data_IF_819417925687
#
_entry.id   IF_819417925687
#
_cell.length_a   1.000
_cell.length_b   1.000
_cell.length_c   1.000
_cell.angle_alpha   90.00
_cell.angle_beta   90.00
_cell.angle_gamma   90.00
#
_symmetry.space_group_name_H-M   'P 1'
#
loop_
_entity.id
_entity.type
_entity.pdbx_description
1 polymer ?
#
# COMPACT_ATOMS: atom_id res chain seq x y z
N UNK A 1 23.31 -29.97 29.22
CA UNK A 1 22.19 -29.56 28.91
C UNK A 1 21.80 -28.19 27.83
N UNK A 2 22.08 -28.70 26.97
CA UNK A 2 21.78 -27.54 25.77
C UNK A 2 20.98 -26.87 25.59
N UNK A 3 20.46 -25.46 26.06
CA UNK A 3 19.65 -24.92 26.28
C UNK A 3 19.06 -24.42 25.05
N UNK A 4 17.97 -25.26 24.01
CA UNK A 4 17.07 -24.71 22.91
C UNK A 4 17.05 -23.61 22.95
N UNK A 5 17.60 -22.92 21.96
CA UNK A 5 17.34 -21.58 21.14
C UNK A 5 15.79 -21.47 20.63
N UNK A 6 15.16 -20.87 21.78
CA UNK A 6 13.64 -21.05 21.17
C UNK A 6 13.26 -20.51 19.07
N UNK A 7 13.01 -21.06 18.73
CA UNK A 7 12.73 -21.39 16.77
C UNK A 7 12.27 -20.05 16.58
N UNK A 8 11.15 -19.29 17.83
CA UNK A 8 10.90 -17.96 16.74
C UNK A 8 10.76 -17.09 18.01
N UNK A 9 11.93 -16.29 17.89
CA UNK A 9 11.15 -15.14 19.07
C UNK A 9 9.80 -14.46 18.58
N UNK A 10 8.80 -14.69 19.69
CA UNK A 10 7.25 -13.76 19.74
C UNK A 10 8.01 -12.29 19.87
N UNK A 11 7.64 -11.38 18.58
CA UNK A 11 7.87 -10.20 17.92
C UNK A 11 7.07 -9.77 18.76
N UNK A 12 7.72 -8.78 20.02
CA UNK A 12 6.87 -8.32 21.04
C UNK A 12 5.92 -7.37 20.11
N UNK A 13 4.18 -7.48 20.12
CA UNK A 13 3.49 -6.82 19.34
C UNK A 13 3.59 -5.20 19.31
N UNK A 14 3.92 -4.39 18.37
CA UNK A 14 4.23 -3.02 18.04
C UNK A 14 2.97 -2.29 19.02
N UNK A 15 3.55 -1.19 19.62
CA UNK A 15 2.29 -0.38 20.19
C UNK A 15 1.86 0.67 19.26
N UNK A 16 0.69 1.17 19.47
CA UNK A 16 -0.31 2.11 18.71
C UNK A 16 0.50 3.04 18.29
N UNK A 17 1.24 3.78 19.55
CA UNK A 17 2.22 4.70 18.67
C UNK A 17 3.15 4.58 17.56
N UNK A 18 3.74 3.40 18.16
CA UNK A 18 4.89 2.91 17.31
C UNK A 18 4.37 2.64 15.76
N UNK A 19 3.38 2.09 15.77
CA UNK A 19 2.84 2.12 14.68
C UNK A 19 2.08 3.48 13.76
N UNK A 20 1.65 4.16 14.28
CA UNK A 20 1.57 5.50 13.84
C UNK A 20 3.02 6.32 13.36
N UNK A 21 3.92 6.20 14.47
CA UNK A 21 5.29 6.72 14.13
C UNK A 21 5.88 6.42 12.66
N UNK A 22 5.89 4.95 13.05
CA UNK A 22 6.73 4.46 11.89
C UNK A 22 5.80 4.84 10.45
N UNK A 23 4.47 4.34 10.64
CA UNK A 23 4.24 5.20 9.06
C UNK A 23 4.32 6.66 8.76
N UNK A 24 3.93 7.01 9.73
CA UNK A 24 4.76 8.90 9.76
C UNK A 24 5.72 9.06 9.19
N UNK A 25 6.92 8.61 9.71
CA UNK A 25 8.31 8.27 9.15
C UNK A 25 8.95 7.95 7.60
N UNK A 26 8.14 6.61 7.54
CA UNK A 26 7.77 6.06 6.21
C UNK A 26 7.37 7.18 5.25
N UNK A 27 5.98 7.78 5.49
CA UNK A 27 5.40 8.99 4.44
C UNK A 27 6.55 10.13 4.32
N UNK A 28 7.03 10.20 5.27
CA UNK A 28 8.34 11.48 5.38
C UNK A 28 9.17 10.75 4.24
N UNK A 29 9.84 9.91 4.72
CA UNK A 29 11.02 9.29 4.02
C UNK A 29 10.98 9.44 2.71
N UNK A 30 9.78 8.72 2.25
CA UNK A 30 9.11 8.58 0.79
C UNK A 30 9.00 9.84 0.29
N UNK A 31 8.35 10.48 0.66
CA UNK A 31 8.23 12.06 0.03
C UNK A 31 9.56 12.55 0.11
N UNK A 32 10.67 13.05 1.07
CA UNK A 32 12.26 13.46 0.51
C UNK A 32 12.42 12.88 -0.21
N UNK A 33 12.73 11.37 -0.63
CA UNK A 33 12.62 10.46 -1.82
C UNK A 33 12.56 11.45 -3.18
N UNK A 34 11.40 10.86 -3.36
CA UNK A 34 10.44 11.37 -4.63
C UNK A 34 10.98 12.96 -4.40
N UNK A 35 11.12 13.75 -3.70
CA UNK A 35 11.30 15.16 -4.10
C UNK A 35 12.81 15.09 -4.50
N UNK A 36 13.52 14.64 -4.01
CA UNK A 36 15.18 14.48 -3.95
C UNK A 36 15.36 14.11 -5.88
N UNK A 37 14.83 12.93 -5.98
CA UNK A 37 14.54 12.21 -7.07
C UNK A 37 14.09 13.46 -8.59
N UNK A 38 12.91 13.99 -8.46
CA UNK A 38 12.47 14.85 -8.94
C UNK A 38 13.02 16.11 -9.18
N UNK A 39 13.91 16.79 -7.84
CA UNK A 39 15.24 17.64 -8.53
C UNK A 39 16.43 17.00 -9.02
N UNK A 40 16.94 15.99 -8.76
CA UNK A 40 18.19 15.30 -9.42
C UNK A 40 17.74 15.34 -10.51
N UNK A 41 16.75 14.61 -11.02
CA UNK A 41 16.13 14.10 -12.19
C UNK A 41 15.83 15.00 -13.38
N UNK A 42 15.55 16.18 -13.04
CA UNK A 42 14.77 17.31 -13.58
C UNK A 42 13.62 16.79 -14.20
N UNK A 43 12.82 15.98 -13.11
CA UNK A 43 11.85 15.52 -13.99
C UNK A 43 10.49 15.97 -13.17
N UNK A 44 9.45 16.42 -14.43
CA UNK A 44 7.88 16.65 -14.05
C UNK A 44 7.35 16.04 -13.39
N UNK A 45 6.56 15.90 -12.17
CA UNK A 45 5.45 15.40 -11.51
C UNK A 45 4.55 15.08 -12.51
N UNK A 46 3.91 13.99 -12.53
CA UNK A 46 2.59 13.04 -12.92
C UNK A 46 1.40 14.43 -12.45
N UNK A 47 0.95 14.99 -13.09
CA UNK A 47 -0.47 16.37 -12.76
C UNK A 47 -1.22 15.97 -11.65
N UNK A 48 -1.23 16.51 -10.50
CA UNK A 48 -3.12 16.17 -10.13
C UNK A 48 -4.11 17.13 -10.57
N UNK A 49 -4.98 16.78 -11.28
CA UNK A 49 -6.28 17.25 -11.74
C UNK A 49 -7.62 17.23 -10.97
N UNK A 50 -7.39 17.88 -9.76
CA UNK A 50 -8.84 17.58 -8.90
C UNK A 50 -10.30 17.69 -10.10
N UNK A 51 -10.48 16.75 -10.12
CA UNK A 51 -11.98 16.40 -11.25
C UNK A 51 -12.90 15.80 -10.54
N UNK A 52 -14.03 15.81 -9.93
CA UNK A 52 -15.43 14.99 -10.37
C UNK A 52 -15.20 13.29 -10.54
N UNK A 53 -14.70 13.33 -12.16
CA UNK A 53 -14.02 12.24 -12.55
C UNK A 53 -13.48 10.98 -11.85
N UNK A 54 -12.25 12.19 -11.58
CA UNK A 54 -10.75 11.71 -10.74
C UNK A 54 -11.49 10.74 -9.78
N UNK A 55 -12.15 11.42 -8.98
CA UNK A 55 -12.43 10.79 -7.33
C UNK A 55 -13.31 9.61 -7.72
N UNK A 56 -14.35 9.77 -8.54
CA UNK A 56 -15.35 8.74 -8.81
C UNK A 56 -14.40 7.82 -9.20
N UNK A 57 -13.35 7.77 -10.43
CA UNK A 57 -13.04 6.62 -10.89
C UNK A 57 -11.80 6.18 -9.57
N UNK A 58 -11.32 6.71 -8.98
CA UNK A 58 -10.06 6.33 -7.81
C UNK A 58 -11.28 5.63 -7.20
N UNK A 59 -12.31 5.98 -6.58
CA UNK A 59 -13.28 5.74 -5.34
C UNK A 59 -13.28 3.75 -5.85
N UNK A 60 -13.97 4.31 -7.45
CA UNK A 60 -14.70 2.89 -8.11
C UNK A 60 -13.87 1.62 -8.06
N UNK A 61 -12.12 2.26 -8.71
CA UNK A 61 -11.11 1.42 -8.44
C UNK A 61 -10.30 0.64 -7.13
N UNK A 62 -10.54 1.94 -6.59
CA UNK A 62 -10.44 1.21 -4.11
C UNK A 62 -11.33 -0.07 -4.27
N UNK A 63 -12.30 0.20 -4.79
CA UNK A 63 -13.58 -0.52 -4.40
C UNK A 63 -13.42 -1.45 -4.60
N UNK A 64 -12.74 -1.70 -5.77
CA UNK A 64 -12.72 -3.21 -6.79
C UNK A 64 -11.59 -3.73 -6.53
N UNK A 65 -10.58 -3.07 -6.14
CA UNK A 65 -9.15 -4.14 -5.66
C UNK A 65 -9.55 -4.22 -4.28
N UNK A 66 -10.30 -3.84 -3.22
CA UNK A 66 -10.70 -4.25 -1.89
C UNK A 66 -11.36 -5.40 -2.27
N UNK A 67 -12.57 -5.26 -3.18
CA UNK A 67 -13.59 -6.22 -3.50
C UNK A 67 -12.54 -8.01 -4.04
N UNK A 68 -11.62 -7.18 -5.02
CA UNK A 68 -10.87 -8.75 -5.59
C UNK A 68 -9.77 -8.99 -4.50
N UNK A 69 -9.36 -8.29 -3.31
CA UNK A 69 -8.45 -8.60 -2.55
C UNK A 69 -8.88 -9.24 -1.34
N UNK A 70 -10.52 -9.03 -0.78
CA UNK A 70 -11.63 -10.16 -0.42
C UNK A 70 -11.47 -11.22 -0.94
N UNK A 71 -11.76 -11.48 -2.20
CA UNK A 71 -12.09 -12.85 -3.29
C UNK A 71 -9.98 -13.66 -3.32
N UNK A 72 -9.31 -12.66 -3.37
CA UNK A 72 -7.97 -13.50 -3.51
C UNK A 72 -7.50 -13.85 -1.69
N UNK A 73 -8.12 -13.17 -0.93
CA UNK A 73 -7.98 -13.67 0.40
C UNK A 73 -8.87 -15.05 0.66
N UNK A 74 -10.14 -15.03 0.19
CA UNK A 74 -10.62 -16.04 0.55
C UNK A 74 -10.27 -17.52 0.09
N UNK A 75 -9.69 -17.24 -1.67
CA UNK A 75 -9.31 -18.18 -2.71
C UNK A 75 -8.01 -18.77 -2.52
N UNK A 76 -6.99 -17.62 -2.02
CA UNK A 76 -5.79 -18.03 -2.15
C UNK A 76 -4.79 -18.57 -0.64
N UNK A 77 -4.66 -19.52 0.17
CA UNK A 77 -4.20 -19.62 1.29
C UNK A 77 -2.99 -19.22 1.71
N UNK A 78 -1.99 -19.45 0.71
CA UNK A 78 -0.42 -18.98 1.12
C UNK A 78 -0.69 -17.17 0.83
N UNK A 79 -1.46 -16.39 -0.13
CA UNK A 79 -1.99 -14.88 0.36
C UNK A 79 -2.49 -14.53 1.30
N UNK A 80 -3.40 -15.25 1.92
CA UNK A 80 -4.04 -15.04 3.26
C UNK A 80 -3.37 -15.03 4.57
N UNK A 81 -2.48 -16.24 4.48
CA UNK A 81 -0.85 -15.63 5.59
C UNK A 81 -0.12 -15.32 5.22
N UNK A 82 -0.04 -14.24 4.13
CA UNK A 82 1.32 -13.61 3.95
C UNK A 82 -0.13 -12.22 4.45
N UNK A 83 -0.90 -12.12 3.79
CA UNK A 83 -1.51 -10.42 4.13
C UNK A 83 -2.20 -10.58 6.07
N UNK A 84 -2.14 -11.43 6.51
CA UNK A 84 -2.13 -12.01 7.81
C UNK A 84 -1.25 -11.50 8.93
N UNK A 85 0.00 -11.50 8.71
CA UNK A 85 1.06 -11.01 9.56
C UNK A 85 1.15 -9.70 9.22
N UNK A 86 0.36 -9.08 8.70
CA UNK A 86 0.77 -7.38 8.07
C UNK A 86 -0.31 -7.06 8.94
N UNK A 87 -1.68 -7.74 8.38
CA UNK A 87 -2.88 -6.73 9.15
C UNK A 87 -2.69 -7.32 10.38
N UNK A 88 -2.41 -7.96 11.40
CA UNK A 88 -2.07 -8.64 12.46
C UNK A 88 -1.47 -7.44 13.42
N UNK A 89 0.33 -7.10 12.52
CA UNK A 89 1.15 -6.35 12.90
C UNK A 89 0.67 -4.97 13.09
N UNK A 90 -0.33 -4.31 11.82
CA UNK A 90 -0.60 -2.88 11.92
C UNK A 90 -1.64 -2.63 12.56
N UNK A 91 -3.08 -3.55 12.16
CA UNK A 91 -4.56 -3.22 12.39
C UNK A 91 -5.01 -3.72 14.06
N UNK A 92 -4.16 -4.26 14.61
CA UNK A 92 -4.28 -5.00 16.23
C UNK A 92 -4.37 -3.74 16.86
N UNK A 93 -2.49 -2.89 16.85
CA UNK A 93 -3.06 -1.76 17.66
C UNK A 93 -3.39 -0.84 17.82
N UNK A 94 -3.81 -0.70 16.58
CA UNK A 94 -4.74 1.06 15.76
C UNK A 94 -6.45 0.82 16.57
N UNK A 95 -6.95 2.01 16.56
CA UNK A 95 -7.92 2.03 16.80
C UNK A 95 -9.08 2.61 15.69
N UNK A 96 -10.37 2.33 15.06
CA UNK A 96 -11.20 2.40 14.12
C UNK A 96 -10.51 4.21 13.15
N UNK A 97 -10.64 5.12 14.36
CA UNK A 97 -10.07 6.69 13.91
C UNK A 97 -9.12 6.77 13.35
N UNK A 98 -7.76 5.41 13.78
CA UNK A 98 -6.27 5.64 13.03
C UNK A 98 -6.45 4.95 11.89
N UNK A 99 -7.25 4.62 11.24
CA UNK A 99 -7.70 3.94 9.82
C UNK A 99 -7.39 4.81 9.05
N UNK A 100 -7.76 5.78 9.56
CA UNK A 100 -7.68 7.19 8.07
C UNK A 100 -6.19 7.41 7.84
N UNK A 101 -5.51 7.65 8.92
CA UNK A 101 -4.34 7.68 8.70
C UNK A 101 -3.61 6.42 8.19
N UNK A 102 -3.61 5.11 8.18
CA UNK A 102 -3.29 4.27 7.40
C UNK A 102 -3.79 4.34 6.00
N UNK A 103 -4.52 4.76 5.13
CA UNK A 103 -5.22 4.95 4.43
C UNK A 103 -4.45 6.67 3.34
N UNK A 104 -4.95 7.73 4.07
CA UNK A 104 -3.93 8.84 3.85
C UNK A 104 -2.58 8.69 3.70
N UNK A 105 -1.57 8.29 4.67
CA UNK A 105 -0.24 8.54 4.64
C UNK A 105 0.65 7.75 3.49
N UNK A 106 0.46 6.09 3.40
CA UNK A 106 0.84 5.62 2.33
C UNK A 106 0.17 5.76 1.49
N UNK A 107 -0.98 6.03 0.62
CA UNK A 107 -1.39 6.25 -0.36
C UNK A 107 -1.27 7.58 -0.98
N UNK A 108 -1.29 8.30 -0.15
CA UNK A 108 -0.25 9.48 -0.85
C UNK A 108 1.31 9.68 -0.99
N UNK A 109 2.05 8.92 0.19
CA UNK A 109 3.33 9.04 -0.30
C UNK A 109 3.71 7.78 -1.35
N UNK A 110 3.35 6.79 -1.32
CA UNK A 110 4.25 5.82 -2.16
C UNK A 110 3.33 6.20 -3.87
N UNK A 111 1.93 6.59 -3.70
CA UNK A 111 1.87 7.05 -5.10
C UNK A 111 2.71 8.16 -5.67
N UNK A 112 2.87 9.35 -4.71
CA UNK A 112 3.92 10.22 -5.36
C UNK A 112 5.21 9.85 -6.05
N UNK A 113 5.81 8.98 -5.22
CA UNK A 113 6.98 8.49 -5.29
C UNK A 113 6.88 7.35 -6.45
N UNK A 114 6.06 6.55 -6.56
CA UNK A 114 6.00 5.53 -8.00
C UNK A 114 5.26 6.05 -9.03
N UNK A 115 4.14 6.93 -8.67
CA UNK A 115 3.38 6.96 -9.89
C UNK A 115 3.77 8.24 -10.28
N UNK A 116 3.47 8.91 -9.58
CA UNK A 116 4.34 10.84 -9.74
C UNK A 116 5.64 10.98 -10.20
N UNK A 117 6.52 10.31 -9.82
CA UNK A 117 7.87 10.32 -10.06
C UNK A 117 8.66 9.37 -10.69
N UNK A 118 9.03 8.04 -10.35
CA UNK A 118 9.23 6.93 -10.46
C UNK A 118 8.71 6.68 -12.18
N UNK A 119 7.23 6.41 -12.43
CA UNK A 119 6.73 6.24 -13.77
C UNK A 119 7.23 7.38 -14.69
N UNK A 120 7.16 8.45 -14.51
CA UNK A 120 7.93 9.48 -15.64
C UNK A 120 8.90 9.26 -15.46
N UNK A 121 9.91 8.97 -13.96
CA UNK A 121 11.60 9.04 -15.16
C UNK A 121 11.88 8.06 -15.59
N UNK A 122 11.14 6.99 -15.35
CA UNK A 122 11.68 5.33 -16.49
C UNK A 122 10.44 5.67 -17.78
N UNK A 123 9.27 6.19 -17.97
CA UNK A 123 8.46 6.35 -19.10
C UNK A 123 7.04 6.15 -18.68
N UNK A 124 6.50 7.43 -19.61
CA UNK A 124 4.75 6.74 -19.09
C UNK A 124 4.43 5.50 -20.29
N UNK A 125 4.53 4.93 -19.82
CA UNK A 125 4.37 3.79 -20.88
C UNK A 125 4.68 2.25 -20.54
N UNK A 126 4.71 1.07 -20.87
CA UNK A 126 4.82 -0.59 -20.46
C UNK A 126 5.37 -0.31 -19.77
N UNK A 127 6.91 -0.01 -19.77
CA UNK A 127 8.29 -0.15 -19.34
C UNK A 127 7.96 0.30 -18.02
N UNK A 128 7.65 1.97 -18.20
CA UNK A 128 7.32 2.70 -16.92
C UNK A 128 6.56 1.79 -15.68
N UNK A 129 5.17 1.58 -16.03
CA UNK A 129 4.09 0.73 -15.43
C UNK A 129 4.66 -0.83 -15.33
N UNK A 130 5.35 -1.60 -15.63
CA UNK A 130 5.98 -2.56 -15.13
C UNK A 130 7.19 -2.52 -13.94
N UNK A 131 7.87 -1.50 -14.07
CA UNK A 131 9.36 -1.65 -13.67
C UNK A 131 8.56 -0.83 -11.68
N UNK A 132 8.00 0.43 -12.12
CA UNK A 132 7.30 0.70 -10.82
C UNK A 132 6.63 0.00 -9.98
N UNK A 133 5.84 -0.83 -10.55
CA UNK A 133 4.47 -2.05 -9.93
C UNK A 133 5.70 -3.16 -9.44
N UNK A 134 7.13 -3.38 -10.06
CA UNK A 134 7.82 -4.22 -9.38
C UNK A 134 8.45 -4.06 -8.53
N UNK A 135 9.00 -2.65 -8.07
CA UNK A 135 9.66 -2.35 -7.29
C UNK A 135 8.42 -2.01 -6.05
N UNK A 136 7.31 -1.28 -5.98
CA UNK A 136 6.23 -1.32 -5.35
C UNK A 136 5.89 -2.49 -4.98
N UNK A 137 5.77 -3.48 -5.66
CA UNK A 137 5.21 -5.16 -4.80
C UNK A 137 6.76 -5.53 -3.63
N UNK A 138 8.02 -5.32 -4.21
CA UNK A 138 9.02 -5.66 -3.84
C UNK A 138 9.16 -4.90 -2.43
N UNK A 139 8.93 -3.64 -2.42
CA UNK A 139 8.54 -2.78 -1.21
C UNK A 139 7.62 -3.40 0.05
N UNK A 140 7.08 -3.93 -0.58
CA UNK A 140 6.11 -4.08 0.44
C UNK A 140 6.10 -6.39 1.14
N UNK A 141 7.64 -6.71 1.06
CA UNK A 141 8.27 -7.85 0.92
C UNK A 141 8.48 -7.43 2.75
N UNK A 142 8.29 -7.75 3.95
CA UNK A 142 8.40 -8.10 5.03
C UNK A 142 8.90 -9.17 5.41
N UNK A 143 8.95 -10.32 4.77
CA UNK A 143 10.32 -11.38 5.00
C UNK A 143 9.81 -11.93 3.67
N UNK A 144 10.61 -13.30 3.95
CA UNK A 144 10.80 -14.61 2.21
C UNK A 144 9.34 -15.22 1.94
N UNK A 145 8.60 -15.67 3.11
CA UNK A 145 7.34 -15.99 3.26
C UNK A 145 6.04 -15.13 2.77
N UNK A 146 6.87 -13.66 3.17
CA UNK A 146 5.26 -13.07 2.34
C UNK A 146 5.28 -12.41 1.07
N UNK A 147 6.17 -13.86 0.10
CA UNK A 147 6.50 -13.59 -1.55
C UNK A 147 4.73 -13.44 -2.23
N UNK A 148 3.78 -14.14 -1.45
CA UNK A 148 2.03 -13.98 -2.59
C UNK A 148 1.53 -12.37 -2.49
N UNK A 149 2.19 -11.93 -0.91
CA UNK A 149 1.69 -10.65 -0.98
C UNK A 149 2.17 -9.48 -1.74
N UNK A 150 3.42 -9.67 -1.84
CA UNK A 150 4.48 -9.02 -3.19
C UNK A 150 3.90 -9.69 -4.44
N UNK A 151 3.70 -10.62 -4.60
CA UNK A 151 2.57 -10.95 -6.31
C UNK A 151 1.81 -9.79 -6.45
N UNK A 152 0.49 -9.92 -5.35
CA UNK A 152 -0.60 -9.28 -5.43
C UNK A 152 -0.30 -7.78 -5.32
N UNK A 153 0.22 -7.29 -4.63
CA UNK A 153 0.81 -5.68 -4.07
C UNK A 153 1.40 -5.27 -5.52
N UNK A 154 2.27 -6.11 -6.36
CA UNK A 154 2.98 -5.99 -7.95
C UNK A 154 1.20 -5.70 -8.64
N UNK A 155 0.55 -6.46 -8.91
CA UNK A 155 -0.25 -6.47 -9.62
C UNK A 155 -1.85 -5.43 -9.17
N UNK A 156 -1.59 -4.98 -8.22
CA UNK A 156 -2.58 -4.09 -7.86
C UNK A 156 -1.43 -2.79 -8.27
N UNK A 157 -0.09 -2.83 -7.98
CA UNK A 157 0.80 -1.74 -8.71
C UNK A 157 0.83 -1.62 -10.29
N UNK A 158 0.38 -2.93 -10.97
CA UNK A 158 0.08 -2.55 -12.29
C UNK A 158 -1.03 -1.69 -12.82
N UNK A 159 -1.98 -1.95 -12.05
CA UNK A 159 -3.40 -1.20 -12.23
C UNK A 159 -3.90 0.01 -12.28
N UNK A 160 -2.65 0.27 -10.84
CA UNK A 160 -2.52 1.83 -10.35
C UNK A 160 -1.22 2.83 -11.19
N UNK A 161 -0.43 2.08 -11.57
CA UNK A 161 0.13 2.47 -12.71
C UNK A 161 -0.63 2.62 -14.25
N UNK A 162 -1.42 1.86 -14.64
CA UNK A 162 -2.11 1.74 -15.54
C UNK A 162 -3.19 3.04 -15.32
N UNK A 163 -3.95 3.17 -14.64
CA UNK A 163 -4.40 4.18 -14.46
C UNK A 163 -4.49 5.79 -14.53
N UNK A 164 -3.06 5.70 -13.46
CA UNK A 164 -2.08 6.98 -13.76
C UNK A 164 -2.05 7.41 -15.41
N UNK A 165 -1.08 6.41 -15.96
CA UNK A 165 -1.22 6.75 -17.12
C UNK A 165 -2.25 6.96 -18.22
N UNK A 166 -3.18 5.90 -18.24
CA UNK A 166 -4.47 6.31 -18.77
C UNK A 166 -5.51 7.53 -18.76
N UNK A 167 -5.23 7.75 -17.50
CA UNK A 167 -6.32 9.14 -16.86
C UNK A 167 -4.89 10.68 -17.13
N UNK A 168 -3.78 10.24 -17.26
CA UNK A 168 -2.83 11.43 -17.19
C UNK A 168 -2.98 12.33 -16.09
N UNK A 169 -3.35 11.57 -14.31
CA UNK A 169 -3.58 11.82 -13.77
C UNK A 169 -3.49 11.42 -12.41
N UNK A 170 -2.60 11.92 -11.48
CA UNK A 170 -1.90 11.20 -10.36
C UNK A 170 -2.77 10.97 -9.46
N UNK A 171 -4.29 11.95 -9.16
CA UNK A 171 -5.49 11.93 -8.25
C UNK A 171 -5.92 10.50 -8.28
N UNK A 172 -6.25 9.74 -9.56
CA UNK A 172 -6.86 8.58 -9.45
C UNK A 172 -6.58 7.68 -8.62
N UNK A 173 -5.20 7.36 -9.06
CA UNK A 173 -4.29 5.88 -7.90
C UNK A 173 -4.61 6.75 -6.64
N UNK A 174 -4.10 8.07 -6.35
CA UNK A 174 -3.45 8.62 -5.15
C UNK A 174 -5.22 7.80 -4.42
N UNK A 175 -6.83 8.22 -4.84
CA UNK A 175 -7.66 7.68 -4.01
C UNK A 175 -7.98 6.57 -4.12
N UNK A 176 -8.15 5.63 -5.41
CA UNK A 176 -7.73 4.16 -5.06
C UNK A 176 -7.44 3.66 -4.03
N UNK A 177 -5.80 4.09 -3.96
CA UNK A 177 -5.02 3.72 -2.81
C UNK A 177 -5.50 3.38 -1.24
N UNK A 178 -5.82 5.09 -1.06
CA UNK A 178 -6.38 5.55 0.24
C UNK A 178 -7.71 4.51 0.43
N UNK A 179 -8.41 4.74 -0.27
CA UNK A 179 -9.69 3.70 -0.53
C UNK A 179 -9.87 2.56 0.14
N UNK A 180 -8.98 2.00 -0.89
CA UNK A 180 -8.03 0.76 -1.13
C UNK A 180 -7.86 0.21 0.71
N UNK A 181 -6.76 1.05 1.34
CA UNK A 181 -5.99 0.86 2.09
C UNK A 181 -7.68 1.12 3.86
N UNK A 182 -7.79 2.20 3.44
CA UNK A 182 -9.24 2.55 4.73
C UNK A 182 -9.78 1.12 4.88
N UNK A 183 -10.90 1.29 3.51
CA UNK A 183 -12.02 0.06 3.51
C UNK A 183 -11.57 -1.30 3.45
N UNK A 184 -10.55 -1.53 3.54
CA UNK A 184 -9.43 -3.79 3.53
C UNK A 184 -9.43 -3.24 4.93
N UNK A 185 -8.83 -2.21 5.48
CA UNK A 185 -8.58 -2.24 7.27
C UNK A 185 -9.82 -2.09 7.71
N UNK A 186 -10.78 -1.30 7.52
CA UNK A 186 -12.25 -1.20 7.95
C UNK A 186 -12.71 -2.33 8.57
N UNK A 187 -12.96 -2.98 6.98
CA UNK A 187 -13.59 -4.46 7.16
C UNK A 187 -13.12 -5.66 7.77
N UNK A 188 -11.69 -5.53 7.96
CA UNK A 188 -10.81 -6.07 9.14
C UNK A 188 -10.65 -5.65 10.79
N UNK A 189 -11.09 -4.67 10.57
CA UNK A 189 -10.95 -4.17 12.36
C UNK A 189 -12.32 -4.02 12.74
N UNK A 190 -13.40 -4.45 11.82
CA UNK A 190 -14.62 -4.90 12.05
C UNK A 190 -14.99 -6.03 12.54
N UNK A 191 -14.63 -7.66 11.43
CA UNK A 191 -14.89 -8.58 11.63
C UNK A 191 -13.85 -8.85 13.30
N UNK A 192 -12.97 -8.67 13.26
CA UNK A 192 -12.49 -9.12 14.52
C UNK A 192 -12.58 -8.18 15.71
N UNK A 193 -13.47 -7.31 16.23
CA UNK A 193 -14.39 -6.94 17.17
C UNK A 193 -15.24 -7.83 17.31
N UNK A 194 -16.33 -8.28 16.04
CA UNK A 194 -17.43 -8.96 16.45
C UNK A 194 -16.44 -10.39 16.63
N UNK A 195 -15.76 -10.96 17.15
CA UNK A 195 -15.29 -12.18 17.34
C UNK A 195 -14.89 -12.41 18.46
N UNK A 196 -14.86 -11.39 19.16
CA UNK A 196 -14.33 -10.77 20.62
C UNK A 196 -15.12 -10.52 21.51
N UNK A 197 -16.70 -10.54 20.75
CA UNK A 197 -18.00 -10.52 21.70
C UNK A 197 -18.57 -11.62 21.80
#
# INVERSE_FOLDING_TARGET
MTKQIPDNPELEPLTRIQVLVAMGITAVVLLIFAKLWLQLGKLTLLPIKFTPNALVIGLAMGLAITGASGLVYRLWPAYRQSAEVYLKLILKPLIIPDLMWLGLLPGMSEELLFRGVMLPAVGLNAIGIIASSMLFGILHLSGIQQWPYVVWATLVGLLLGYSAVATDNLLVPIVAHIVTNFVSSLVWKLGNLENRT
#
